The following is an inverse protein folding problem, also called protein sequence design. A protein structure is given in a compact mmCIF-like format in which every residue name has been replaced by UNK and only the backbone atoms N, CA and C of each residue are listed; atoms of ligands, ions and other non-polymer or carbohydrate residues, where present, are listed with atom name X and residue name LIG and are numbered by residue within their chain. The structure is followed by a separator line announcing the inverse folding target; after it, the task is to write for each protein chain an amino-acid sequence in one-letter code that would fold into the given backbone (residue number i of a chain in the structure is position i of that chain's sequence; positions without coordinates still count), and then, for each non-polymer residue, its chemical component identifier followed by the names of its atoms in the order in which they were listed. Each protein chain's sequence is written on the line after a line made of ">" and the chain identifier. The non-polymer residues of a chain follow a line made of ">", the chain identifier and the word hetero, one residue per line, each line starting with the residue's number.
data_IF_058836796379
#
_entry.id   IF_058836796379
#
_cell.length_a   1.000
_cell.length_b   1.000
_cell.length_c   1.000
_cell.angle_alpha   90.00
_cell.angle_beta   90.00
_cell.angle_gamma   90.00
#
_symmetry.space_group_name_H-M   'P 1'
#
loop_
_entity.id
_entity.type
_entity.pdbx_description
1 polymer ?
#
# COMPACT_ATOMS: atom_id res chain seq x y z
N UNK A 1 -0.87 20.35 -12.93
CA UNK A 1 -0.72 19.73 -14.16
C UNK A 1 -1.53 18.71 -14.34
N UNK A 2 -2.37 19.15 -15.54
CA UNK A 2 -3.63 17.85 -15.87
C UNK A 2 -2.96 16.81 -16.60
N UNK A 3 -3.32 15.77 -17.16
CA UNK A 3 -3.18 15.19 -18.33
C UNK A 3 -3.87 15.25 -19.26
N UNK A 4 -3.21 16.10 -20.15
CA UNK A 4 -4.06 16.70 -21.10
C UNK A 4 -4.71 15.75 -22.28
N UNK A 5 -3.86 14.11 -22.35
CA UNK A 5 -4.54 13.00 -22.76
C UNK A 5 -6.04 12.60 -22.81
N UNK A 6 -6.93 13.06 -21.46
CA UNK A 6 -7.88 13.27 -20.86
C UNK A 6 -9.43 14.00 -22.19
N UNK A 7 -8.48 15.25 -23.07
CA UNK A 7 -9.37 15.76 -23.64
C UNK A 7 -9.49 14.81 -24.92
N UNK A 8 -8.57 14.11 -25.28
CA UNK A 8 -8.51 13.49 -26.12
C UNK A 8 -9.06 12.06 -25.72
N UNK A 9 -9.31 11.52 -24.69
CA UNK A 9 -10.21 10.29 -23.94
C UNK A 9 -11.36 10.84 -24.25
N UNK A 10 -11.73 11.75 -23.77
CA UNK A 10 -12.98 12.74 -23.89
C UNK A 10 -13.86 12.76 -25.20
N UNK A 11 -13.23 13.48 -26.35
CA UNK A 11 -13.45 13.35 -27.58
C UNK A 11 -13.27 11.67 -28.30
N UNK A 12 -12.69 11.11 -27.81
CA UNK A 12 -13.42 9.85 -28.39
C UNK A 12 -14.37 9.21 -27.48
N UNK A 13 -14.60 8.94 -26.40
CA UNK A 13 -16.01 8.85 -25.74
C UNK A 13 -17.08 9.79 -26.64
N UNK A 14 -17.32 11.01 -27.19
CA UNK A 14 -18.14 11.35 -27.87
C UNK A 14 -18.36 10.69 -29.42
N UNK A 15 -17.64 10.32 -29.48
CA UNK A 15 -17.35 9.18 -30.83
C UNK A 15 -17.85 7.81 -30.66
N UNK A 16 -17.47 6.78 -29.85
CA UNK A 16 -18.06 6.14 -29.19
C UNK A 16 -18.44 5.97 -27.87
N UNK A 17 -19.56 5.96 -27.12
CA UNK A 17 -20.05 6.16 -25.50
C UNK A 17 -19.61 4.77 -24.56
N UNK A 18 -19.32 3.84 -26.05
CA UNK A 18 -19.08 2.31 -25.20
C UNK A 18 -17.14 2.06 -24.84
N UNK A 19 -16.90 3.11 -24.92
CA UNK A 19 -15.33 3.06 -24.94
C UNK A 19 -15.05 2.95 -23.31
N UNK A 20 -14.34 2.20 -22.94
CA UNK A 20 -13.81 2.06 -20.98
C UNK A 20 -12.23 2.56 -21.65
N UNK A 21 -12.21 3.36 -20.52
CA UNK A 21 -10.32 3.93 -20.34
C UNK A 21 -9.78 3.33 -18.59
N UNK A 22 -9.22 2.22 -19.07
CA UNK A 22 -8.19 0.83 -18.31
C UNK A 22 -6.77 1.70 -18.07
N UNK A 23 -6.98 2.41 -16.78
CA UNK A 23 -5.61 3.06 -16.14
C UNK A 23 -5.15 2.45 -15.27
N UNK A 24 -3.30 1.89 -15.97
CA UNK A 24 -2.52 1.20 -15.64
C UNK A 24 -1.06 1.68 -14.82
N UNK A 25 -0.76 0.99 -13.78
CA UNK A 25 0.51 1.62 -13.76
C UNK A 25 1.99 0.48 -13.58
N UNK A 26 3.22 1.23 -14.27
CA UNK A 26 3.91 0.58 -14.86
C UNK A 26 4.32 -0.96 -14.44
N UNK A 27 4.61 -1.08 -12.89
CA UNK A 27 4.59 -1.95 -11.89
C UNK A 27 3.94 -3.13 -11.81
N UNK A 28 2.63 -3.58 -12.70
CA UNK A 28 1.52 -3.72 -12.88
C UNK A 28 1.73 -4.88 -14.20
N UNK A 29 1.24 -6.27 -13.55
CA UNK A 29 1.04 -7.16 -15.26
C UNK A 29 -0.05 -7.73 -15.42
N UNK A 30 -1.05 -7.86 -16.10
CA UNK A 30 -1.77 -9.03 -16.78
C UNK A 30 -1.63 -10.27 -16.09
N UNK A 31 -1.33 -10.78 -14.68
CA UNK A 31 -0.93 -12.03 -13.69
C UNK A 31 -2.04 -11.98 -12.84
N UNK A 32 -1.79 -13.43 -12.30
CA UNK A 32 -2.38 -13.93 -11.10
C UNK A 32 -1.21 -14.23 -10.05
N UNK A 33 -1.15 -14.04 -8.90
CA UNK A 33 -0.54 -14.78 -8.01
C UNK A 33 -1.33 -15.81 -7.06
N UNK A 34 -0.61 -17.19 -7.60
CA UNK A 34 -1.51 -18.20 -7.25
C UNK A 34 -0.35 -18.58 -5.68
N UNK A 35 -1.06 -18.41 -4.52
CA UNK A 35 -0.08 -18.95 -3.16
C UNK A 35 -0.03 -20.47 -3.05
N UNK A 36 0.81 -21.69 -3.05
CA UNK A 36 0.47 -23.11 -3.19
C UNK A 36 1.49 -23.74 -2.13
N UNK A 37 1.18 -24.59 -1.80
CA UNK A 37 2.33 -25.11 -0.40
C UNK A 37 3.61 -25.54 -0.99
N UNK A 38 4.14 -24.85 -2.40
CA UNK A 38 5.33 -25.38 -2.87
C UNK A 38 5.96 -24.03 -3.14
N UNK A 39 5.60 -23.19 -2.75
CA UNK A 39 6.06 -21.60 -3.35
C UNK A 39 5.05 -21.01 -4.11
N UNK A 40 4.81 -19.92 -4.32
CA UNK A 40 4.15 -18.51 -5.08
C UNK A 40 4.50 -19.20 -6.79
N UNK A 41 3.06 -19.37 -7.27
CA UNK A 41 3.12 -19.53 -8.65
C UNK A 41 2.82 -17.97 -9.61
N UNK A 42 2.98 -17.68 -10.62
CA UNK A 42 2.28 -16.46 -11.62
C UNK A 42 2.32 -17.29 -12.95
N UNK A 43 0.49 -16.88 -13.11
CA UNK A 43 -0.35 -17.96 -13.89
C UNK A 43 -0.75 -16.12 -14.58
N UNK A 44 -1.18 -15.87 -16.25
CA UNK A 44 -1.37 -15.59 -17.35
C UNK A 44 -2.70 -15.27 -16.76
N UNK A 45 -3.03 -14.03 -16.83
CA UNK A 45 -5.06 -13.47 -16.65
C UNK A 45 -5.19 -13.03 -17.95
N UNK A 46 -5.52 -14.90 -19.42
CA UNK A 46 -6.74 -14.39 -19.89
C UNK A 46 -7.70 -13.77 -20.21
N UNK A 47 -8.61 -13.89 -19.43
CA UNK A 47 -10.26 -13.45 -19.83
C UNK A 47 -10.25 -11.73 -19.25
N UNK A 48 -9.42 -11.27 -18.56
CA UNK A 48 -9.98 -9.53 -18.08
C UNK A 48 -10.72 -8.65 -18.67
N UNK A 49 -10.30 -8.18 -20.42
CA UNK A 49 -11.40 -7.53 -20.77
C UNK A 49 -12.58 -8.14 -20.98
N UNK A 50 -12.32 -9.52 -21.42
CA UNK A 50 -13.82 -10.08 -21.07
C UNK A 50 -15.01 -9.75 -20.19
N UNK A 51 -14.49 -9.56 -18.83
CA UNK A 51 -14.97 -9.34 -17.63
C UNK A 51 -15.36 -7.99 -17.46
N UNK A 52 -14.15 -7.44 -17.85
CA UNK A 52 -14.40 -5.86 -18.06
C UNK A 52 -15.96 -4.98 -18.81
N UNK A 53 -15.85 -5.89 -20.13
CA UNK A 53 -16.76 -5.76 -20.76
C UNK A 53 -17.98 -6.20 -20.70
N UNK A 54 -18.28 -6.71 -19.61
CA UNK A 54 -19.30 -7.73 -18.99
C UNK A 54 -19.90 -6.79 -18.05
N UNK A 55 -19.07 -6.35 -17.20
CA UNK A 55 -19.47 -5.60 -16.00
C UNK A 55 -19.99 -4.38 -16.29
N UNK A 56 -19.08 -3.44 -17.27
CA UNK A 56 -20.11 -2.40 -17.85
C UNK A 56 -21.24 -2.53 -19.10
N UNK A 57 -21.67 -3.68 -19.23
CA UNK A 57 -22.88 -4.15 -20.42
C UNK A 57 -23.80 -4.24 -19.65
N UNK A 58 -23.79 -4.34 -17.86
CA UNK A 58 -25.18 -4.96 -17.34
C UNK A 58 -25.20 -3.16 -16.84
N UNK A 59 -24.61 -2.00 -17.05
CA UNK A 59 -25.52 -0.67 -17.13
C UNK A 59 -25.06 -0.06 -15.74
N UNK A 60 -25.22 0.86 -15.66
CA UNK A 60 -25.08 1.62 -14.09
C UNK A 60 -24.15 1.91 -13.49
N UNK A 61 -23.13 1.10 -14.21
CA UNK A 61 -21.58 1.52 -13.63
C UNK A 61 -20.81 2.46 -14.15
N UNK A 62 -20.37 3.24 -13.93
CA UNK A 62 -19.15 4.70 -14.22
C UNK A 62 -17.92 4.93 -14.12
N UNK A 63 -17.48 3.79 -12.83
CA UNK A 63 -16.17 3.89 -12.28
C UNK A 63 -15.98 2.26 -11.60
N UNK A 64 -15.03 1.74 -12.02
CA UNK A 64 -14.37 0.48 -11.50
C UNK A 64 -13.18 0.44 -10.99
N UNK A 65 -12.82 -0.24 -10.04
CA UNK A 65 -11.02 -0.36 -9.81
C UNK A 65 -10.90 -1.75 -9.29
N UNK A 66 -10.15 -2.65 -10.11
CA UNK A 66 -9.61 -3.86 -9.53
C UNK A 66 -8.47 -3.89 -8.18
N UNK A 67 -8.99 -5.30 -8.08
CA UNK A 67 -8.24 -5.68 -6.91
C UNK A 67 -6.60 -5.52 -7.32
N UNK A 68 -5.95 -5.54 -6.58
CA UNK A 68 -4.38 -5.74 -6.12
C UNK A 68 -3.80 -7.21 -5.84
N UNK A 69 -2.80 -7.78 -6.17
CA UNK A 69 -2.70 -8.34 -5.92
C UNK A 69 -1.13 -8.73 -6.17
N UNK A 70 -0.30 -9.63 -5.23
CA UNK A 70 1.21 -9.57 -5.15
C UNK A 70 1.58 -8.83 -4.36
N UNK A 71 2.32 -7.46 -4.39
CA UNK A 71 2.89 -6.94 -2.94
C UNK A 71 2.50 -5.83 -2.44
N UNK A 72 2.18 -5.66 -1.14
CA UNK A 72 1.25 -5.07 -1.08
C UNK A 72 1.71 -3.37 -1.23
N UNK A 73 0.59 -2.81 -2.00
CA UNK A 73 0.56 -1.19 -3.15
C UNK A 73 0.74 0.38 -1.64
N UNK A 74 1.15 0.01 -0.41
CA UNK A 74 1.29 0.88 0.61
C UNK A 74 2.82 1.02 0.95
N UNK A 75 2.87 2.24 2.07
CA UNK A 75 4.16 2.75 2.12
C UNK A 75 4.86 1.57 3.44
N UNK A 76 6.21 1.14 3.70
CA UNK A 76 6.91 0.93 5.15
C UNK A 76 6.39 1.55 6.34
N UNK A 77 6.05 2.77 6.39
CA UNK A 77 5.95 3.29 7.21
C UNK A 77 4.22 3.15 8.12
N UNK A 78 3.60 2.79 7.40
CA UNK A 78 2.31 1.47 7.79
C UNK A 78 2.45 0.31 7.64
N UNK A 79 3.19 -0.25 7.73
CA UNK A 79 3.73 -2.23 7.52
C UNK A 79 4.23 -2.31 9.10
N UNK A 80 5.61 -1.60 9.17
CA UNK A 80 6.99 -1.68 9.88
C UNK A 80 6.52 -2.55 11.51
N UNK A 81 5.17 -2.26 11.50
CA UNK A 81 4.75 -3.34 13.28
C UNK A 81 4.82 -4.54 12.90
N UNK A 82 3.63 -4.81 11.81
CA UNK A 82 3.19 -6.34 11.23
C UNK A 82 4.97 -6.66 10.76
N UNK A 83 5.55 -6.56 10.06
CA UNK A 83 6.35 -6.94 9.26
C UNK A 83 7.62 -7.12 10.30
N UNK A 84 8.01 -6.56 11.46
CA UNK A 84 8.52 -6.91 12.73
C UNK A 84 8.33 -7.95 13.41
N UNK A 85 6.73 -7.84 13.37
CA UNK A 85 6.59 -9.20 14.08
C UNK A 85 6.45 -10.55 13.66
N UNK A 86 6.45 -10.24 12.29
CA UNK A 86 6.96 -11.56 11.65
C UNK A 86 7.99 -11.77 11.33
N UNK A 87 8.87 -10.84 11.38
CA UNK A 87 10.56 -11.35 11.48
C UNK A 87 10.98 -11.70 12.84
N UNK A 88 10.22 -11.37 13.89
CA UNK A 88 10.21 -11.84 15.47
C UNK A 88 9.98 -13.07 15.60
N UNK A 89 8.30 -13.66 14.68
CA UNK A 89 8.51 -14.72 15.06
C UNK A 89 8.80 -15.95 14.09
N UNK A 90 9.79 -15.76 12.11
CA UNK A 90 10.36 -16.27 12.17
C UNK A 90 11.88 -16.54 12.79
N UNK A 91 12.71 -15.93 13.53
CA UNK A 91 13.70 -15.74 14.30
C UNK A 91 13.34 -16.89 15.31
N UNK A 92 12.32 -16.79 16.05
CA UNK A 92 11.69 -17.79 17.31
C UNK A 92 11.63 -19.17 16.86
N UNK A 93 10.76 -19.00 15.95
CA UNK A 93 10.96 -20.74 15.43
C UNK A 93 11.83 -21.11 14.80
N UNK A 94 12.78 -20.14 14.05
CA UNK A 94 14.17 -20.74 13.30
C UNK A 94 15.28 -21.44 14.84
N UNK A 95 15.11 -20.52 15.72
CA UNK A 95 15.69 -21.24 16.80
C UNK A 95 15.72 -22.27 17.64
N UNK A 96 14.34 -22.66 17.16
CA UNK A 96 14.03 -24.25 17.89
C UNK A 96 14.48 -25.05 16.71
N UNK A 97 15.04 -24.75 15.66
CA UNK A 97 15.95 -25.86 15.16
C UNK A 97 17.74 -25.99 14.90
N UNK A 98 18.43 -26.30 13.89
CA UNK A 98 19.67 -26.25 13.87
C UNK A 98 20.14 -26.09 12.34
N UNK A 99 21.36 -25.38 12.49
CA UNK A 99 21.57 -25.14 10.88
C UNK A 99 21.61 -25.96 9.79
N UNK A 100 22.01 -26.74 10.08
CA UNK A 100 21.76 -28.26 8.65
C UNK A 100 20.48 -29.07 8.95
N UNK A 101 19.88 -28.59 9.63
CA UNK A 101 18.22 -29.72 9.71
C UNK A 101 17.52 -29.17 8.46
N UNK A 102 16.81 -29.95 7.77
CA UNK A 102 16.13 -30.18 6.86
C UNK A 102 15.08 -27.88 7.27
N UNK A 103 14.81 -28.00 5.94
CA UNK A 103 13.77 -26.27 6.03
C UNK A 103 12.35 -26.97 6.32
N UNK A 104 12.00 -26.18 7.33
CA UNK A 104 10.74 -26.60 7.88
C UNK A 104 9.21 -25.03 7.81
N UNK A 105 10.07 -24.23 7.30
CA UNK A 105 9.18 -23.77 6.33
C UNK A 105 7.97 -23.79 5.56
N UNK A 106 8.00 -25.05 5.13
CA UNK A 106 7.36 -25.52 3.75
C UNK A 106 5.58 -25.92 4.12
N UNK A 107 5.30 -25.68 5.38
CA UNK A 107 4.25 -25.98 5.78
C UNK A 107 3.19 -25.01 4.93
N UNK A 108 1.48 -25.59 4.82
CA UNK A 108 0.51 -24.82 4.72
C UNK A 108 0.88 -23.00 5.12
N UNK A 109 0.90 -22.77 3.63
CA UNK A 109 0.94 -20.39 3.99
C UNK A 109 -0.27 -20.46 5.12
N UNK A 110 0.17 -19.86 6.18
CA UNK A 110 -1.09 -19.27 6.74
C UNK A 110 -2.27 -18.65 5.88
N UNK A 111 -3.38 -19.07 6.14
CA UNK A 111 -4.63 -18.95 4.87
C UNK A 111 -4.80 -17.77 4.38
N UNK A 112 -4.57 -17.32 2.87
CA UNK A 112 -4.83 -16.31 2.21
C UNK A 112 -4.79 -14.70 2.63
N UNK A 113 -3.59 -14.09 3.11
CA UNK A 113 -3.83 -12.90 4.07
C UNK A 113 -4.85 -11.89 3.78
N UNK A 114 -6.09 -11.72 4.84
CA UNK A 114 -7.34 -10.64 4.53
C UNK A 114 -6.92 -9.67 4.30
N UNK A 115 -7.65 -9.37 3.37
CA UNK A 115 -7.14 -7.69 2.34
C UNK A 115 -6.91 -6.82 3.95
N UNK A 116 -5.61 -5.89 3.42
CA UNK A 116 -5.36 -5.46 3.76
C UNK A 116 -4.41 -5.58 5.09
N UNK A 117 -3.93 -7.36 5.65
CA UNK A 117 -3.34 -7.62 6.35
C UNK A 117 -2.07 -7.39 6.99
N UNK A 118 -1.06 -6.56 5.55
CA UNK A 118 -0.51 -6.38 5.72
C UNK A 118 0.05 -5.03 6.84
N UNK A 119 -1.21 -4.06 6.73
CA UNK A 119 -1.41 -2.70 6.88
C UNK A 119 -1.52 -2.47 8.80
N UNK A 120 -0.29 -1.66 9.54
CA UNK A 120 -0.40 -2.02 11.11
C UNK A 120 -1.60 -0.85 11.77
N UNK A 121 -2.59 -0.05 10.99
CA UNK A 121 -3.73 0.62 11.27
C UNK A 121 -4.88 -0.16 10.18
N UNK A 122 -5.26 -1.09 9.91
CA UNK A 122 -6.07 -2.12 8.92
C UNK A 122 -7.34 -1.50 9.02
N UNK A 123 -7.82 -1.15 10.67
CA UNK A 123 -8.91 -0.79 11.09
C UNK A 123 -9.52 0.30 10.67
N UNK A 124 -8.80 1.24 10.74
CA UNK A 124 -8.63 2.67 9.58
C UNK A 124 -9.56 2.34 8.30
N UNK A 125 -9.31 1.20 7.85
CA UNK A 125 -10.08 0.60 6.79
C UNK A 125 -11.34 -0.38 6.92
N UNK A 126 -11.55 -0.25 8.14
CA UNK A 126 -12.40 -1.35 8.46
C UNK A 126 -12.06 -2.65 8.07
N UNK A 127 -10.98 -2.95 8.37
CA UNK A 127 -10.44 -4.44 8.46
C UNK A 127 -10.14 -4.73 9.69
N UNK A 128 -10.28 -6.11 10.06
CA UNK A 128 -9.61 -6.90 11.30
C UNK A 128 -8.15 -6.37 11.27
N UNK A 129 -8.18 -6.02 12.53
CA UNK A 129 -6.35 -6.39 13.07
C UNK A 129 -5.91 -7.09 12.84
N UNK A 130 -4.54 -7.59 12.20
CA UNK A 130 -4.08 -8.99 12.59
C UNK A 130 -3.83 -9.37 13.82
N UNK A 131 -4.50 -10.74 14.05
CA UNK A 131 -4.67 -11.48 15.40
C UNK A 131 -3.43 -12.25 15.82
N UNK A 132 -2.51 -12.30 14.85
CA UNK A 132 -1.41 -13.05 15.07
C UNK A 132 -0.47 -12.87 13.72
N UNK A 133 1.03 -12.83 13.92
CA UNK A 133 2.09 -12.59 12.99
C UNK A 133 1.67 -13.93 11.94
N UNK A 134 1.74 -12.92 10.70
CA UNK A 134 1.96 -14.58 9.79
C UNK A 134 3.56 -15.00 9.38
N UNK A 135 2.88 -16.51 9.44
CA UNK A 135 4.37 -17.30 9.17
C UNK A 135 4.91 -17.51 8.52
N UNK A 136 6.20 -17.19 7.90
CA UNK A 136 7.14 -16.90 6.83
C UNK A 136 6.98 -19.01 6.15
N UNK A 137 6.45 -18.21 4.90
CA UNK A 137 6.67 -19.13 3.84
C UNK A 137 8.14 -19.39 2.85
N UNK A 138 9.14 -20.11 2.80
CA UNK A 138 10.13 -20.53 2.22
C UNK A 138 9.66 -20.49 0.61
N UNK A 139 10.30 -19.67 0.36
CA UNK A 139 10.80 -19.59 -1.48
C UNK A 139 11.73 -20.42 -1.90
N UNK A 140 12.70 -21.58 -1.73
CA UNK A 140 13.52 -22.20 -2.07
C UNK A 140 12.62 -23.46 -2.97
N UNK A 141 13.09 -23.94 -3.84
CA UNK A 141 12.96 -24.78 -4.55
C UNK A 141 14.30 -26.12 -3.95
N UNK A 142 13.77 -27.54 -4.06
CA UNK A 142 14.83 -28.46 -3.79
C UNK A 142 14.82 -28.66 -2.47
N UNK A 143 15.85 -29.57 -2.19
CA UNK A 143 16.53 -29.99 -0.56
C UNK A 143 17.34 -28.32 -0.14
N UNK A 144 17.02 -28.22 0.94
CA UNK A 144 18.11 -26.95 1.59
C UNK A 144 17.48 -27.27 3.35
N UNK A 145 18.36 -26.46 3.89
CA UNK A 145 18.41 -26.42 5.26
C UNK A 145 17.78 -25.45 6.11
N UNK A 146 18.24 -25.07 7.27
CA UNK A 146 17.68 -23.78 8.20
C UNK A 146 18.48 -22.40 7.64
N UNK A 147 19.87 -22.87 7.34
CA UNK A 147 20.80 -22.11 7.30
C UNK A 147 20.55 -21.39 5.56
N UNK A 148 20.04 -21.88 4.62
CA UNK A 148 19.34 -21.72 3.68
C UNK A 148 18.35 -20.73 3.39
N UNK A 149 17.19 -21.09 4.53
CA UNK A 149 16.32 -20.33 4.20
C UNK A 149 16.19 -19.15 5.22
N UNK A 150 17.22 -19.18 5.95
CA UNK A 150 18.01 -17.91 6.79
C UNK A 150 18.77 -16.93 5.85
N UNK A 151 19.24 -17.32 5.08
CA UNK A 151 20.00 -16.63 3.92
C UNK A 151 18.97 -15.98 2.77
N UNK A 152 17.87 -16.60 2.75
CA UNK A 152 16.84 -16.13 1.47
C UNK A 152 16.26 -15.49 2.25
N UNK A 153 15.82 -15.37 3.14
CA UNK A 153 14.84 -14.41 4.14
C UNK A 153 15.48 -12.90 4.57
N UNK A 154 17.30 -13.53 4.44
CA UNK A 154 17.98 -11.95 5.08
C UNK A 154 18.29 -11.04 4.19
N UNK A 155 18.53 -11.73 3.12
CA UNK A 155 18.58 -10.95 1.47
C UNK A 155 17.42 -10.44 0.87
N UNK A 156 16.16 -10.36 2.06
CA UNK A 156 14.87 -9.72 1.02
C UNK A 156 14.47 -8.80 2.12
N UNK A 157 15.19 -8.51 3.31
CA UNK A 157 14.96 -7.54 4.17
C UNK A 157 14.85 -5.88 3.79
N UNK A 158 16.11 -5.78 3.23
CA UNK A 158 15.97 -4.36 2.63
C UNK A 158 15.26 -4.02 1.67
N UNK A 159 14.61 -5.25 0.80
CA UNK A 159 12.88 -4.98 0.05
C UNK A 159 12.18 -4.49 0.51
N UNK A 160 11.49 -4.77 1.92
CA UNK A 160 10.74 -4.08 2.83
C UNK A 160 10.84 -2.00 2.84
N UNK A 161 11.76 -1.45 2.46
CA UNK A 161 12.09 0.02 2.54
C UNK A 161 11.71 0.32 0.83
N UNK A 162 11.69 -0.81 -0.46
CA UNK A 162 10.80 -0.51 -1.35
C UNK A 162 9.94 -0.81 -1.43
N UNK A 163 8.73 -1.36 -0.20
CA UNK A 163 7.55 -1.42 -0.19
C UNK A 163 7.13 -3.32 -0.47
N UNK A 164 8.32 -3.94 -0.99
CA UNK A 164 7.77 -5.49 -0.25
C UNK A 164 7.13 -5.66 0.87
N UNK A 165 6.58 -6.40 1.24
CA UNK A 165 6.21 -7.48 2.68
C UNK A 165 6.79 -8.83 2.91
N UNK A 166 7.86 -8.93 2.89
CA UNK A 166 8.21 -10.16 2.33
C UNK A 166 7.98 -11.24 2.64
N UNK A 167 6.67 -11.39 3.97
CA UNK A 167 5.35 -12.49 4.36
C UNK A 167 4.68 -12.29 4.38
N UNK A 168 4.11 -11.10 3.83
CA UNK A 168 2.78 -11.18 3.38
C UNK A 168 2.31 -10.48 2.18
N UNK A 169 2.18 -11.49 0.97
CA UNK A 169 1.49 -10.90 -0.37
C UNK A 169 0.37 -11.93 -0.32
N UNK A 170 -0.27 -10.70 -1.07
CA UNK A 170 -2.19 -10.71 -1.40
C UNK A 170 -2.05 -12.06 -2.48
N UNK A 171 -2.33 -13.10 -1.77
CA UNK A 171 -2.59 -14.20 -3.11
C UNK A 171 -4.22 -14.01 -3.96
N UNK A 172 -4.30 -14.37 -5.35
CA UNK A 172 -5.52 -14.22 -6.04
C UNK A 172 -6.01 -15.17 -5.24
N UNK A 173 -7.11 -14.92 -5.18
CA UNK A 173 -8.67 -16.45 -5.06
C UNK A 173 -9.08 -16.02 -6.41
N UNK A 174 -9.83 -16.86 -7.21
CA UNK A 174 -11.11 -17.07 -8.09
C UNK A 174 -12.24 -16.76 -7.77
N UNK A 175 -13.11 -15.70 -8.02
CA UNK A 175 -14.30 -15.60 -8.31
C UNK A 175 -15.09 -15.08 -9.62
N UNK A 176 -16.21 -15.67 -10.18
CA UNK A 176 -16.96 -15.11 -11.11
C UNK A 176 -17.22 -13.91 -11.26
N UNK A 177 -16.54 -13.02 -12.51
CA UNK A 177 -16.57 -11.48 -12.11
C UNK A 177 -17.91 -10.88 -11.88
N UNK A 178 -18.84 -11.06 -12.43
CA UNK A 178 -20.20 -10.89 -12.35
C UNK A 178 -20.49 -11.14 -10.24
N UNK A 179 -19.99 -12.30 -9.99
CA UNK A 179 -20.23 -12.48 -8.46
C UNK A 179 -19.19 -11.15 -7.77
N UNK A 180 -18.05 -11.00 -8.39
CA UNK A 180 -17.00 -10.06 -7.63
C UNK A 180 -17.25 -9.13 -7.35
N UNK A 181 -18.32 -8.53 -8.19
CA UNK A 181 -18.79 -7.08 -8.45
C UNK A 181 -19.26 -6.37 -6.76
N UNK A 182 -18.35 -5.67 -6.24
CA UNK A 182 -19.21 -4.93 -4.86
C UNK A 182 -18.75 -3.76 -4.45
N UNK A 183 -19.33 -2.67 -3.95
CA UNK A 183 -19.12 -1.32 -3.78
C UNK A 183 -18.14 -0.73 -3.48
N UNK A 184 -17.39 0.42 -4.03
CA UNK A 184 -15.72 0.78 -3.89
C UNK A 184 -16.17 1.59 -3.09
N UNK A 185 -14.65 2.10 -2.46
CA UNK A 185 -14.45 3.05 -1.80
C UNK A 185 -12.89 3.66 -1.89
N UNK A 186 -12.38 3.21 -2.54
CA UNK A 186 -11.02 3.30 -2.71
C UNK A 186 -10.44 2.97 -4.55
N UNK A 187 -9.86 4.10 -4.97
CA UNK A 187 -9.32 4.03 -6.38
C UNK A 187 -8.05 3.41 -6.30
N UNK A 188 -7.47 2.29 -6.98
CA UNK A 188 -6.54 1.99 -7.31
C UNK A 188 -5.79 2.88 -8.15
N UNK A 189 -4.84 3.59 -8.57
CA UNK A 189 -4.62 4.67 -9.49
C UNK A 189 -3.61 3.95 -10.28
N UNK A 190 -2.92 2.76 -10.44
CA UNK A 190 -2.70 1.74 -11.19
C UNK A 190 -4.08 0.80 -11.59
N UNK A 191 -4.95 0.62 -11.02
CA UNK A 191 -5.83 -0.43 -11.62
C UNK A 191 -7.53 -0.19 -11.40
N UNK A 192 -7.82 0.84 -12.62
CA UNK A 192 -9.10 1.40 -12.57
C UNK A 192 -10.00 1.72 -14.23
N UNK A 193 -11.15 1.58 -14.17
CA UNK A 193 -11.63 1.90 -15.34
C UNK A 193 -12.72 2.62 -15.29
N UNK A 194 -13.00 3.83 -16.49
CA UNK A 194 -13.86 5.02 -16.34
C UNK A 194 -14.32 4.38 -17.52
N UNK A 195 -15.77 4.89 -17.66
CA UNK A 195 -16.71 5.00 -19.24
C UNK A 195 -16.64 6.31 -19.64
N UNK A 196 -17.51 6.62 -20.55
CA UNK A 196 -16.91 8.33 -21.11
C UNK A 196 -17.93 9.23 -20.18
N UNK A 197 -18.30 9.39 -19.08
CA UNK A 197 -19.28 9.85 -18.18
C UNK A 197 -18.27 9.82 -16.86
N UNK A 198 -17.69 8.91 -16.83
CA UNK A 198 -16.28 8.93 -15.97
C UNK A 198 -14.80 9.65 -15.70
N UNK A 199 -15.02 10.24 -16.90
CA UNK A 199 -13.29 11.16 -17.51
C UNK A 199 -14.18 12.43 -16.99
N UNK A 200 -15.11 12.98 -15.87
CA UNK A 200 -15.05 13.94 -14.82
C UNK A 200 -14.19 13.65 -14.05
N UNK A 201 -14.18 12.74 -13.29
CA UNK A 201 -12.87 12.09 -12.00
C UNK A 201 -11.46 11.88 -12.43
N UNK A 202 -10.57 12.75 -12.07
CA UNK A 202 -9.62 12.82 -12.34
C UNK A 202 -8.15 12.69 -10.68
N UNK A 203 -7.58 12.28 -10.20
CA UNK A 203 -6.70 12.13 -9.03
C UNK A 203 -6.44 13.73 -8.53
N UNK A 204 -7.07 13.90 -7.31
CA UNK A 204 -7.17 14.93 -7.24
C UNK A 204 -6.00 15.52 -6.52
N UNK A 205 -5.70 16.60 -6.07
CA UNK A 205 -4.86 17.47 -5.33
C UNK A 205 -3.20 16.91 -5.35
N UNK A 206 -2.65 16.17 -6.71
CA UNK A 206 -1.84 15.93 -7.08
C UNK A 206 -0.34 16.43 -6.98
N UNK A 207 -0.85 18.06 -6.54
CA UNK A 207 0.60 19.10 -6.35
C UNK A 207 0.76 19.02 -4.73
N UNK A 208 0.36 18.15 -4.13
CA UNK A 208 0.90 17.88 -2.62
C UNK A 208 1.30 17.07 -2.39
N UNK A 209 1.45 15.76 -3.73
CA UNK A 209 2.64 15.04 -3.83
C UNK A 209 2.19 13.81 -2.80
N UNK A 210 0.78 13.88 -1.97
CA UNK A 210 0.97 13.23 -0.74
C UNK A 210 0.72 11.14 -1.38
N UNK A 211 0.83 10.77 -0.54
CA UNK A 211 0.06 9.15 -0.48
C UNK A 211 -1.22 9.80 -0.67
N UNK A 212 -1.92 8.19 -0.99
CA UNK A 212 -3.72 7.90 -1.09
C UNK A 212 -4.47 9.01 -1.92
N UNK A 213 -3.75 9.72 -2.49
CA UNK A 213 -4.37 10.39 -3.61
C UNK A 213 -5.94 9.55 -4.17
N UNK A 214 -5.48 8.55 -4.69
CA UNK A 214 -6.33 7.01 -5.19
C UNK A 214 -7.67 6.82 -4.17
N UNK A 215 -7.27 6.40 -3.19
CA UNK A 215 -8.13 6.38 -1.82
C UNK A 215 -9.03 7.45 -1.61
N UNK A 216 -8.59 9.03 -2.02
CA UNK A 216 -9.56 10.39 -1.32
C UNK A 216 -10.33 10.32 -2.85
N UNK A 217 -9.62 10.04 -4.30
CA UNK A 217 -10.81 9.98 -4.64
C UNK A 217 -11.78 9.21 -5.12
N UNK A 218 -11.39 8.05 -4.36
CA UNK A 218 -11.80 6.60 -3.70
C UNK A 218 -13.56 7.08 -2.98
N UNK A 219 -13.65 7.90 -2.10
CA UNK A 219 -14.54 8.68 -1.12
C UNK A 219 -14.78 10.20 -1.55
N UNK A 220 -14.32 10.52 -2.71
CA UNK A 220 -15.21 11.65 -3.33
C UNK A 220 -16.21 10.81 -4.58
N UNK A 221 -15.91 9.80 -5.29
CA UNK A 221 -16.35 9.18 -6.47
C UNK A 221 -17.43 8.41 -5.54
N UNK A 222 -17.27 7.60 -4.27
CA UNK A 222 -18.21 7.14 -3.69
C UNK A 222 -19.55 7.69 -3.09
N UNK A 223 -18.99 9.19 -2.77
CA UNK A 223 -20.62 9.74 -2.31
C UNK A 223 -20.97 10.58 -3.65
N UNK A 224 -20.41 10.71 -4.41
CA UNK A 224 -21.37 11.40 -5.76
C UNK A 224 -22.23 9.77 -6.54
N UNK A 225 -21.19 8.82 -7.15
CA UNK A 225 -21.92 7.72 -7.85
C UNK A 225 -22.61 6.49 -7.23
N UNK A 226 -22.51 6.83 -5.52
CA UNK A 226 -23.18 5.11 -5.26
C UNK A 226 -22.49 3.88 -5.17
N UNK A 227 -23.99 3.32 -6.18
CA UNK A 227 -23.49 2.15 -6.54
C UNK A 227 -22.88 2.02 -7.99
N UNK A 228 -22.99 3.21 -8.98
CA UNK A 228 -22.10 3.77 -10.01
C UNK A 228 -20.78 3.38 -9.78
N UNK A 229 -20.12 3.84 -8.76
CA UNK A 229 -18.57 2.90 -8.27
C UNK A 229 -18.26 1.74 -7.40
N UNK A 230 -17.87 0.85 -8.46
CA UNK A 230 -17.38 -0.70 -7.65
C UNK A 230 -16.18 -0.75 -7.42
N UNK A 231 -16.08 -2.35 -7.01
CA UNK A 231 -14.66 -3.07 -7.11
C UNK A 231 -15.10 -4.42 -8.00
N UNK A 232 -14.16 -5.32 -8.37
CA UNK A 232 -14.33 -6.48 -8.75
C UNK A 232 -13.08 -7.10 -8.85
N UNK A 233 -13.11 -8.44 -8.43
CA UNK A 233 -11.78 -8.82 -8.40
C UNK A 233 -11.77 -9.62 -9.98
N UNK A 234 -10.82 -8.47 -10.52
CA UNK A 234 -9.98 -8.27 -11.44
C UNK A 234 -8.49 -7.82 -11.23
N UNK A 235 -7.77 -8.86 -10.66
CA UNK A 235 -6.64 -8.81 -10.59
C UNK A 235 -5.14 -7.97 -11.09
N UNK A 236 -4.28 -7.41 -10.78
CA UNK A 236 -3.33 -7.31 -11.20
C UNK A 236 -2.28 -7.76 -10.89
N UNK A 237 -1.05 -8.15 -11.14
CA UNK A 237 -0.25 -8.32 -10.51
C UNK A 237 0.85 -7.70 -10.32
N UNK A 238 1.12 -6.68 -8.63
CA UNK A 238 1.60 -5.88 -8.53
C UNK A 238 3.23 -6.11 -8.12
N UNK A 239 4.40 -5.55 -8.69
CA UNK A 239 5.58 -5.96 -8.13
C UNK A 239 6.25 -5.19 -7.69
N UNK A 240 6.87 -5.00 -6.31
CA UNK A 240 7.31 -3.61 -6.17
C UNK A 240 9.04 -3.49 -6.12
N UNK A 241 9.93 -4.60 -6.55
CA UNK A 241 11.15 -5.31 -6.59
C UNK A 241 11.08 -5.17 -8.05
N UNK A 242 12.12 -5.18 -9.00
CA UNK A 242 12.81 -6.06 -10.09
C UNK A 242 13.86 -7.03 -9.62
N UNK A 243 13.23 -8.30 -10.14
CA UNK A 243 13.61 -9.39 -9.33
C UNK A 243 15.47 -9.23 -9.44
N UNK A 244 15.89 -8.68 -10.87
CA UNK A 244 17.44 -8.92 -11.65
C UNK A 244 17.82 -7.74 -10.49
N UNK A 245 17.79 -6.84 -10.23
CA UNK A 245 18.16 -5.72 -9.21
C UNK A 245 17.78 -5.50 -8.03
N UNK A 246 16.79 -6.10 -7.35
CA UNK A 246 16.50 -6.16 -5.81
C UNK A 246 15.85 -4.59 -5.41
N UNK A 247 15.69 -4.00 -6.20
CA UNK A 247 15.46 -3.02 -5.49
C UNK A 247 14.07 -2.01 -6.56
N UNK A 248 13.63 -1.05 -6.19
CA UNK A 248 12.63 -0.83 -7.01
C UNK A 248 12.95 0.38 -8.11
N UNK A 249 12.60 0.39 -9.34
CA UNK A 249 13.21 1.49 -10.00
C UNK A 249 13.26 3.17 -10.05
N UNK A 250 11.88 3.42 -9.28
CA UNK A 250 12.18 4.61 -8.71
C UNK A 250 10.93 4.40 -7.31
N UNK A 251 11.04 4.93 -5.95
CA UNK A 251 10.23 5.31 -5.56
C UNK A 251 10.58 6.86 -4.79
N UNK A 252 9.60 7.73 -4.96
CA UNK A 252 9.65 8.94 -4.26
C UNK A 252 9.48 9.15 -2.77
N UNK A 253 10.44 9.95 -2.61
CA UNK A 253 10.72 10.03 -0.97
C UNK A 253 11.46 9.12 0.05
N UNK A 254 12.05 8.18 -0.76
CA UNK A 254 12.66 7.10 -0.13
C UNK A 254 14.07 7.05 -0.94
N UNK A 255 15.09 7.82 -0.24
CA UNK A 255 16.88 8.18 -0.28
C UNK A 255 17.38 6.84 0.14
N UNK A 256 18.08 6.17 -0.68
CA UNK A 256 19.25 5.00 -0.32
C UNK A 256 20.56 5.63 -0.41
N UNK A 257 21.43 5.64 0.39
CA UNK A 257 23.07 5.67 0.36
C UNK A 257 23.44 5.16 1.17
N UNK A 258 24.63 4.18 0.73
CA UNK A 258 25.37 3.54 1.46
C UNK A 258 25.30 2.79 2.67
N UNK A 259 24.21 1.63 1.69
CA UNK A 259 23.20 0.62 2.39
C UNK A 259 22.15 1.20 3.88
N UNK A 260 22.22 2.46 3.53
CA UNK A 260 21.44 3.80 4.52
C UNK A 260 20.26 4.02 3.44
N UNK A 261 19.10 3.33 4.35
CA UNK A 261 17.72 4.66 3.49
C UNK A 261 17.29 5.41 4.53
N UNK A 262 16.69 6.22 3.78
CA UNK A 262 15.78 7.16 4.80
C UNK A 262 14.49 7.33 3.98
N UNK A 263 13.33 7.18 4.83
CA UNK A 263 12.19 7.01 4.90
C UNK A 263 11.35 8.92 4.94
N UNK A 264 12.06 9.66 5.27
CA UNK A 264 11.43 10.55 5.84
C UNK A 264 10.49 11.06 5.41
N UNK A 265 10.55 11.35 3.57
CA UNK A 265 9.56 11.70 2.69
C UNK A 265 8.69 10.98 2.67
N UNK A 266 8.94 9.81 2.70
CA UNK A 266 7.74 8.76 2.24
C UNK A 266 7.03 8.77 3.30
N UNK A 267 7.08 8.65 4.60
CA UNK A 267 6.80 8.68 6.16
C UNK A 267 6.05 10.23 5.71
N UNK A 268 6.57 11.45 5.57
CA UNK A 268 5.62 12.62 5.65
C UNK A 268 4.34 12.50 4.92
N UNK A 269 4.85 11.91 3.31
CA UNK A 269 3.75 11.87 2.27
C UNK A 269 2.41 10.88 2.73
N UNK A 270 3.06 10.11 3.57
CA UNK A 270 1.82 8.79 3.82
C UNK A 270 1.24 9.45 5.17
N UNK A 271 1.41 9.99 5.96
CA UNK A 271 1.24 10.40 7.41
C UNK A 271 0.15 11.44 6.78
N UNK A 272 0.27 12.85 6.29
CA UNK A 272 -0.32 14.02 5.40
C UNK A 272 -1.27 13.09 4.68
N UNK A 273 -1.14 12.45 3.71
CA UNK A 273 -2.22 11.50 2.73
C UNK A 273 -3.29 10.78 3.65
N UNK A 274 -2.56 10.32 5.00
CA UNK A 274 -4.15 9.55 5.49
C UNK A 274 -4.78 10.91 6.75
N UNK A 275 -3.90 12.50 6.73
CA UNK A 275 -4.79 13.34 7.37
C UNK A 275 -5.72 13.50 6.34
N UNK A 276 -5.42 13.54 5.00
CA UNK A 276 -5.97 14.01 4.17
C UNK A 276 -7.21 12.81 3.26
N UNK A 277 -7.08 11.52 3.66
CA UNK A 277 -7.84 10.87 3.50
C UNK A 277 -9.09 10.53 4.44
N UNK A 278 -8.88 10.86 5.76
CA UNK A 278 -9.76 10.63 6.49
C UNK A 278 -10.39 11.76 7.07
N UNK A 279 -9.87 13.44 6.83
CA UNK A 279 -10.71 14.15 6.16
C UNK A 279 -11.21 14.26 5.05
N UNK A 280 -11.30 14.07 4.34
CA UNK A 280 -12.09 13.78 2.99
C UNK A 280 -13.67 12.53 3.48
N UNK A 281 -13.00 11.67 4.27
CA UNK A 281 -13.72 10.86 4.71
C UNK A 281 -15.01 11.32 5.65
N UNK A 282 -14.66 12.35 6.60
CA UNK A 282 -15.44 12.69 7.47
C UNK A 282 -16.26 13.94 6.75
N UNK A 283 -15.42 14.72 5.93
CA UNK A 283 -16.43 15.64 5.29
C UNK A 283 -17.17 15.16 3.86
N UNK A 284 -17.12 14.23 3.54
CA UNK A 284 -18.10 13.28 2.34
C UNK A 284 -19.29 12.74 3.29
N UNK A 285 -19.18 12.62 4.36
CA UNK A 285 -20.08 12.32 5.22
C UNK A 285 -21.38 13.13 5.65
N UNK A 286 -20.91 14.49 5.46
CA UNK A 286 -21.68 16.09 5.83
C UNK A 286 -22.17 16.42 4.57
N UNK A 287 -21.50 15.64 3.42
CA UNK A 287 -21.69 16.17 1.89
C UNK A 287 -21.40 16.94 0.83
N UNK A 288 -19.66 16.70 1.17
CA UNK A 288 -18.74 17.09 0.61
C UNK A 288 -19.10 16.41 -0.50
N UNK A 289 -18.61 16.44 -1.66
CA UNK A 289 -17.85 18.12 -2.39
C UNK A 289 -19.50 18.84 -3.12
N UNK A 290 -20.19 18.10 -3.13
CA UNK A 290 -21.53 18.59 -4.10
C UNK A 290 -22.64 19.30 -2.86
N UNK A 291 -21.78 19.27 -1.32
CA UNK A 291 -22.22 20.79 -0.73
C UNK A 291 -21.54 21.43 -0.08
N UNK A 292 -21.49 23.26 -0.20
CA UNK A 292 -20.35 23.66 0.07
C UNK A 292 -20.37 23.67 1.88
N UNK A 293 -19.34 23.26 1.89
CA UNK A 293 -18.78 23.19 4.07
C UNK A 293 -17.56 25.10 3.93
N UNK A 294 -18.34 25.25 4.75
CA UNK A 294 -17.60 26.77 5.44
C UNK A 294 -15.91 25.89 5.78
N UNK A 295 -15.00 27.14 5.41
CA UNK A 295 -13.85 26.86 5.75
C UNK A 295 -13.34 26.57 7.08
N UNK A 296 -13.94 27.19 8.04
CA UNK A 296 -13.83 26.43 9.25
C UNK A 296 -14.26 25.27 9.81
N UNK A 297 -15.27 25.03 8.79
CA UNK A 297 -15.72 23.05 9.32
C UNK A 297 -14.39 22.27 8.15
N UNK A 298 -14.08 22.74 7.55
CA UNK A 298 -13.16 21.97 6.83
C UNK A 298 -11.53 22.24 7.83
N UNK A 299 -11.42 23.21 7.85
CA UNK A 299 -10.03 23.11 8.84
C UNK A 299 -10.25 22.39 10.03
N UNK A 300 -11.44 22.80 10.96
CA UNK A 300 -11.24 22.38 11.95
C UNK A 300 -11.78 20.75 12.42
N UNK A 301 -11.82 20.19 10.89
CA UNK A 301 -11.99 18.41 10.41
C UNK A 301 -10.93 18.04 10.15
N UNK A 302 -10.01 18.90 9.73
CA UNK A 302 -8.70 18.50 9.32
C UNK A 302 -7.67 18.26 10.28
N UNK A 303 -7.58 19.82 11.34
CA UNK A 303 -7.35 19.54 12.38
C UNK A 303 -7.59 18.51 13.33
N UNK A 304 -8.70 18.15 13.77
CA UNK A 304 -9.06 16.73 14.73
C UNK A 304 -8.36 15.96 13.82
N UNK A 305 -8.88 15.65 12.64
CA UNK A 305 -8.31 14.22 11.75
C UNK A 305 -6.54 14.37 12.07
N UNK A 306 -5.51 14.58 11.92
CA UNK A 306 -4.49 15.14 12.28
C UNK A 306 -3.74 15.04 13.84
N UNK A 307 -4.57 15.65 14.83
CA UNK A 307 -4.11 15.70 16.07
C UNK A 307 -4.19 13.88 16.27
N UNK A 308 -6.09 13.43 15.77
CA UNK A 308 -5.74 12.21 16.01
C UNK A 308 -5.51 11.20 15.55
N UNK A 309 -4.44 10.95 14.46
CA UNK A 309 -4.07 10.19 13.58
C UNK A 309 -2.51 10.31 13.99
N UNK A 310 -1.96 11.46 14.59
CA UNK A 310 -0.34 11.72 15.30
C UNK A 310 -0.59 10.81 16.75
N UNK A 311 -1.64 10.43 17.28
CA UNK A 311 -1.11 10.13 18.60
C UNK A 311 -1.60 8.36 18.06
N UNK A 312 -2.26 8.07 17.41
CA UNK A 312 -2.01 6.54 16.54
C UNK A 312 -0.88 6.00 15.92
N UNK A 313 -0.20 7.21 15.35
CA UNK A 313 1.27 6.76 14.80
C UNK A 313 2.60 6.86 15.38
N UNK A 314 1.88 7.35 16.78
CA UNK A 314 2.79 7.86 18.03
C UNK A 314 3.05 6.26 18.92
N UNK A 315 1.56 5.53 19.00
CA UNK A 315 1.22 4.11 19.91
C UNK A 315 1.72 3.30 18.75
N UNK A 316 1.94 3.56 17.46
CA UNK A 316 2.50 2.30 17.01
C UNK A 316 4.06 2.77 16.55
N UNK A 317 4.70 3.87 16.85
CA UNK A 317 5.85 4.11 17.12
C UNK A 317 6.61 3.45 18.27
N UNK A 318 5.84 3.55 19.33
CA UNK A 318 6.39 2.56 20.32
C UNK A 318 6.35 1.19 20.34
N UNK A 319 5.19 0.47 19.86
CA UNK A 319 4.89 -0.81 19.41
C UNK A 319 6.01 -1.33 18.59
N UNK A 320 6.67 -0.45 17.60
CA UNK A 320 7.96 -0.42 16.92
C UNK A 320 8.73 -1.03 17.58
N UNK A 321 9.17 0.26 18.40
CA UNK A 321 10.07 -0.08 19.23
C UNK A 321 10.51 -0.88 20.19
N UNK A 322 9.45 -1.04 20.92
CA UNK A 322 9.24 -2.28 21.69
C UNK A 322 10.01 -3.64 21.07
N UNK A 323 9.26 -4.12 19.39
CA UNK A 323 9.82 -5.47 18.39
C UNK A 323 10.93 -4.72 18.33
N UNK A 324 11.65 -3.61 17.70
CA UNK A 324 13.05 -3.69 17.70
C UNK A 324 13.96 -4.25 18.86
N UNK A 325 13.44 -3.81 20.17
CA UNK A 325 14.42 -4.01 21.19
C UNK A 325 14.20 -5.68 20.77
N UNK A 326 12.91 -6.26 20.99
CA UNK A 326 13.19 -7.74 21.21
C UNK A 326 13.85 -8.13 19.94
N UNK A 327 14.04 -8.14 18.75
CA UNK A 327 14.49 -8.45 17.51
C UNK A 327 16.55 -8.51 17.84
N UNK A 328 16.32 -7.30 18.66
CA UNK A 328 18.05 -6.94 18.87
C UNK A 328 18.71 -8.11 19.99
N UNK A 329 17.71 -8.25 21.11
CA UNK A 329 18.04 -9.70 22.39
C UNK A 329 17.97 -10.87 21.34
N UNK A 330 17.10 -11.54 20.13
CA UNK A 330 17.24 -12.49 19.29
C UNK A 330 18.36 -13.17 18.96
N UNK A 331 18.51 -11.52 17.84
CA UNK A 331 19.98 -11.69 17.58
C UNK A 331 21.51 -11.91 18.35
N UNK A 332 21.13 -11.10 18.76
CA UNK A 332 22.43 -11.00 20.32
C UNK A 332 22.04 -12.38 21.29
N UNK A 333 21.88 -13.36 21.49
CA UNK A 333 21.40 -14.14 22.04
C UNK A 333 22.66 -15.80 21.46
N UNK A 334 24.03 -15.39 22.28
CA UNK A 334 24.67 -16.57 22.15
C UNK A 334 24.33 -17.90 22.23
N UNK A 335 23.31 -18.25 22.51
CA UNK A 335 22.60 -19.81 22.49
C UNK A 335 22.18 -20.29 21.20
N UNK A 336 21.57 -19.38 20.25
CA UNK A 336 21.17 -19.42 19.13
C UNK A 336 21.87 -19.68 18.40
N UNK A 337 21.51 -21.09 17.27
CA UNK A 337 22.22 -21.49 16.21
C UNK A 337 23.20 -20.93 15.38
N UNK A 338 22.60 -19.42 15.28
CA UNK A 338 23.16 -18.62 14.07
C UNK A 338 24.47 -17.59 14.65
N UNK A 339 24.67 -17.97 16.30
CA UNK A 339 25.49 -17.35 16.57
C UNK A 339 26.59 -18.19 16.55
N UNK A 340 26.57 -19.28 16.89
CA UNK A 340 27.53 -20.46 16.46
C UNK A 340 28.03 -21.01 15.33
N UNK A 341 27.30 -20.85 13.98
CA UNK A 341 27.51 -21.33 13.01
C UNK A 341 27.87 -19.96 11.75
N UNK A 342 29.60 -20.26 11.92
CA UNK A 342 29.97 -19.23 11.05
C UNK A 342 29.86 -18.92 9.49
N UNK A 343 28.65 -20.05 9.04
CA UNK A 343 28.29 -19.68 7.75
C UNK A 343 27.01 -18.45 7.17
N UNK A 344 26.39 -18.38 9.01
CA UNK A 344 25.27 -17.71 9.13
C UNK A 344 25.52 -16.06 9.52
N UNK A 345 27.31 -15.49 9.47
CA UNK A 345 27.54 -14.50 10.00
C UNK A 345 26.92 -13.50 9.07
N UNK A 346 26.94 -13.40 7.35
CA UNK A 346 26.39 -11.89 6.49
C UNK A 346 24.99 -11.91 6.70
N UNK A 347 24.11 -13.33 6.85
CA UNK A 347 22.76 -13.30 7.36
C UNK A 347 22.72 -12.10 8.62
N UNK A 348 23.34 -12.22 9.52
CA UNK A 348 23.13 -11.80 10.96
C UNK A 348 23.85 -10.31 10.68
N UNK A 349 24.68 -9.99 9.27
CA UNK A 349 25.04 -8.63 9.27
C UNK A 349 23.61 -7.90 8.52
N UNK A 350 23.11 -8.54 7.44
CA UNK A 350 22.08 -7.55 6.76
C UNK A 350 20.77 -7.83 8.00
N UNK A 351 20.63 -8.68 8.41
CA UNK A 351 19.63 -8.23 9.83
C UNK A 351 19.90 -7.30 10.67
N UNK A 352 21.15 -7.00 10.87
CA UNK A 352 21.46 -6.05 12.08
C UNK A 352 21.38 -4.69 11.06
N UNK A 353 21.97 -4.64 9.91
CA UNK A 353 21.57 -3.62 8.99
C UNK A 353 20.27 -3.20 8.49
N UNK A 354 19.30 -4.28 8.79
CA UNK A 354 17.95 -4.02 8.52
C UNK A 354 17.14 -3.16 9.84
N UNK A 355 17.73 -4.15 10.89
CA UNK A 355 17.59 -3.54 11.90
C UNK A 355 18.02 -1.84 12.49
N UNK A 356 19.36 -1.63 11.93
CA UNK A 356 19.72 -0.17 11.79
C UNK A 356 18.84 0.66 11.04
N UNK A 357 18.34 0.42 9.73
CA UNK A 357 17.81 1.04 9.07
C UNK A 357 16.09 1.18 9.81
N UNK A 358 15.57 0.28 10.40
CA UNK A 358 14.27 0.23 11.36
C UNK A 358 14.77 1.14 12.14
N UNK A 359 15.87 1.35 13.39
CA UNK A 359 15.76 2.41 14.45
C UNK A 359 16.24 3.80 14.25
N UNK A 360 16.79 4.00 12.56
CA UNK A 360 16.65 5.09 12.25
C UNK A 360 15.67 5.82 11.36
N UNK A 361 14.60 4.84 10.97
CA UNK A 361 13.09 5.24 10.91
C UNK A 361 12.65 5.51 11.77
N UNK A 362 12.28 4.67 12.85
CA UNK A 362 11.26 4.39 13.81
C UNK A 362 11.66 4.86 15.11
N UNK A 363 12.91 4.72 15.33
CA UNK A 363 13.70 5.29 16.76
C UNK A 363 13.14 6.16 16.97
N UNK A 364 13.35 6.74 18.65
CA UNK A 364 12.93 7.71 19.53
C UNK A 364 13.41 8.73 18.51
N UNK A 365 14.36 9.19 18.21
CA UNK A 365 15.11 10.01 17.38
C UNK A 365 14.90 9.89 15.66
N UNK A 366 13.92 9.22 15.23
CA UNK A 366 13.31 9.55 14.19
C UNK A 366 13.17 10.48 13.16
N UNK A 367 13.86 11.09 12.54
CA UNK A 367 13.51 12.23 10.97
C UNK A 367 12.29 12.27 10.92
N UNK A 368 11.60 10.60 10.58
CA UNK A 368 10.14 10.64 10.24
C UNK A 368 9.24 11.44 11.15
N UNK A 369 9.40 10.94 12.46
CA UNK A 369 8.84 11.63 13.16
C UNK A 369 9.24 13.33 13.78
N UNK A 370 10.42 13.63 13.89
CA UNK A 370 10.80 14.73 13.69
C UNK A 370 10.34 15.64 12.89
N UNK A 371 10.46 15.25 11.13
CA UNK A 371 9.47 16.26 9.82
C UNK A 371 7.97 16.98 10.59
N UNK A 372 7.02 15.18 10.93
CA UNK A 372 5.93 15.92 11.17
C UNK A 372 5.85 16.47 12.01
N UNK A 373 6.41 16.41 13.30
CA UNK A 373 6.11 17.18 14.66
C UNK A 373 6.98 18.49 14.50
N UNK A 374 7.40 18.94 13.44
CA UNK A 374 8.13 20.05 13.40
C UNK A 374 6.96 21.26 13.01
N UNK A 375 6.55 21.93 14.43
CA UNK A 375 5.09 22.72 14.12
C UNK A 375 4.87 24.38 13.05
N UNK A 376 6.09 24.68 12.59
CA UNK A 376 6.02 24.95 10.93
C UNK A 376 5.78 24.11 9.55
N UNK A 377 5.90 23.61 9.72
CA UNK A 377 6.14 22.31 8.19
C UNK A 377 4.27 21.35 8.84
N UNK A 378 4.14 21.41 10.29
CA UNK A 378 2.92 20.96 10.67
C UNK A 378 1.74 22.34 9.92
N UNK A 379 1.78 23.29 10.45
CA UNK A 379 1.06 23.80 9.90
C UNK A 379 0.77 24.53 8.45
N UNK A 380 2.21 24.23 7.76
CA UNK A 380 2.01 24.70 6.29
C UNK A 380 1.19 23.51 5.71
N UNK A 381 1.11 22.14 5.94
CA UNK A 381 1.02 21.05 5.50
C UNK A 381 -0.61 20.86 5.54
N UNK A 382 -1.04 21.27 6.89
CA UNK A 382 -2.87 21.74 7.39
C UNK A 382 -2.92 22.17 6.61
N UNK A 383 -2.70 23.56 6.20
CA UNK A 383 -2.82 24.69 5.48
C UNK A 383 -3.24 24.53 4.29
N UNK A 384 -1.91 23.54 3.17
CA UNK A 384 -2.18 22.81 2.13
C UNK A 384 -3.03 21.97 2.16
N UNK A 385 -3.64 21.15 2.93
CA UNK A 385 -4.76 20.46 2.82
C UNK A 385 -5.74 20.91 2.75
N UNK A 386 -6.23 22.22 3.77
CA UNK A 386 -7.45 22.60 3.87
C UNK A 386 -7.97 23.89 2.40
N UNK A 387 -6.65 24.09 2.23
CA UNK A 387 -7.16 25.32 0.70
C UNK A 387 -7.16 23.80 -0.18
N UNK A 388 -6.22 22.97 -0.28
CA UNK A 388 -6.73 22.17 -1.35
C UNK A 388 -8.25 21.53 -1.74
N UNK A 389 -8.42 20.68 -0.21
CA UNK A 389 -10.09 20.70 -0.03
C UNK A 389 -10.92 21.71 -0.38
N UNK A 390 -10.57 22.77 0.27
CA UNK A 390 -11.54 24.08 -0.25
C UNK A 390 -11.59 24.40 -1.58
N UNK A 391 -10.64 24.33 -2.58
CA UNK A 391 -10.73 24.46 -3.82
C UNK A 391 -11.09 23.62 -4.69
N UNK A 392 -11.45 22.85 -4.12
CA UNK A 392 -11.91 21.39 -5.33
C UNK A 392 -12.93 21.77 -6.08
N UNK A 393 -13.96 22.05 -5.50
CA UNK A 393 -15.49 22.41 -6.48
C UNK A 393 -15.06 23.29 -7.09
N UNK A 394 -14.30 24.46 -7.17
CA UNK A 394 -14.16 25.37 -8.35
C UNK A 394 -12.83 24.58 -9.42
N UNK A 395 -12.02 24.05 -9.04
CA UNK A 395 -10.69 22.91 -9.82
C UNK A 395 -11.67 22.19 -10.63
N UNK A 396 -13.04 21.32 -9.71
CA UNK A 396 -13.87 20.79 -10.43
C UNK A 396 -15.11 21.07 -11.85
N UNK A 397 -15.11 22.42 -11.34
CA UNK A 397 -15.89 22.92 -12.54
C UNK A 397 -15.18 23.73 -14.07
N UNK A 398 -14.18 23.92 -13.16
CA UNK A 398 -12.72 24.69 -14.28
C UNK A 398 -12.62 23.41 -14.91
N UNK A 399 -12.47 22.46 -14.73
CA UNK A 399 -12.30 21.02 -15.39
C UNK A 399 -13.84 20.10 -15.99
N UNK A 400 -14.68 20.36 -15.94
CA UNK A 400 -15.76 19.92 -16.44
C UNK A 400 -15.70 20.98 -17.92
N UNK A 401 -15.29 22.25 -17.63
CA UNK A 401 -15.46 23.32 -18.87
C UNK A 401 -14.40 23.02 -19.53
N UNK A 402 -13.36 22.36 -19.55
CA UNK A 402 -12.08 22.11 -20.00
C UNK A 402 -12.67 20.66 -21.20
N UNK A 403 -13.25 20.05 -20.55
CA UNK A 403 -13.66 18.60 -21.18
C UNK A 403 -14.75 19.00 -22.35
N UNK A 404 -16.04 20.33 -22.24
CA UNK A 404 -16.54 20.55 -22.78
C UNK A 404 -16.33 21.63 -23.61
N UNK A 405 -15.39 21.99 -23.52
CA UNK A 405 -14.67 23.37 -24.84
C UNK A 405 -14.39 22.42 -25.85
N UNK A 406 -15.19 22.87 -27.00
CA UNK A 406 -15.50 22.74 -28.65
C UNK A 406 -14.10 23.42 -29.29
#
# INVERSE_FOLDING_TARGET
>A
MRNITYLLLRRMAEEDDRLLFLFLDSDQEFRVLQCAGQGNRELLAVNYFHHLDRIFSSGGITLLTGKVVGDPPVAPAVMAGNFLEDVIAFLHELRGGQAHAACRFHGEAAGAGQDAAYHDMADLFGFAPAAQPHRYHCRLRGSHDQLGVLDDFARRLDRFFDGEHPTRVTCHEFTPAGESVAPARTVYTGNYVLNGQGLCYFIPFAHLRLRMAGPVLGRIARAELGDGFVSANLPLLHKRTLEELGESEFRPGVERQEGRVDLSREFERQFFGDVMLFSVEQLTAQGYPRQFLPEEAIHSTVQATAERLRRQYEEKQQQIRKRMEILDGLLGDRRAWWNLEPAAAASLEAFRRFLDNMQRNFGASSRCYALVDDGRHWNARLESIVNAIGDYSEVRQQWERALHLE
#
